data_IF_869135061455
#
_entry.id   IF_869135061455
#
_cell.length_a   1.000
_cell.length_b   1.000
_cell.length_c   1.000
_cell.angle_alpha   90.00
_cell.angle_beta   90.00
_cell.angle_gamma   90.00
#
_symmetry.space_group_name_H-M   'P 1'
#
loop_
_entity.id
_entity.type
_entity.pdbx_description
1 polymer ?
#
# COMPACT_ATOMS: atom_id res chain seq x y z
N UNK A 1 29.90 9.80 -4.04
CA UNK A 1 29.03 10.88 -4.38
C UNK A 1 27.88 11.12 -3.57
N UNK A 2 27.90 12.68 -2.97
CA UNK A 2 26.62 12.77 -2.27
C UNK A 2 25.65 13.21 -3.44
N UNK A 3 24.43 12.28 -2.27
CA UNK A 3 23.40 12.83 -3.73
C UNK A 3 22.47 14.43 -3.23
N UNK A 4 22.28 14.94 -4.62
CA UNK A 4 21.62 15.94 -4.77
C UNK A 4 20.72 16.28 -3.62
N UNK A 5 20.32 17.39 -3.37
CA UNK A 5 18.32 18.02 -2.58
C UNK A 5 17.75 17.32 -3.52
N UNK A 6 18.05 17.87 -4.91
CA UNK A 6 17.26 17.35 -5.80
C UNK A 6 16.71 16.03 -6.10
N UNK A 7 17.94 15.12 -6.23
CA UNK A 7 17.68 13.66 -6.13
C UNK A 7 17.09 13.01 -4.94
N UNK A 8 17.56 13.61 -3.92
CA UNK A 8 16.44 13.11 -2.43
C UNK A 8 15.06 13.25 -2.29
N UNK A 9 14.63 14.64 -3.67
CA UNK A 9 13.37 15.09 -3.37
C UNK A 9 12.67 13.80 -4.23
N UNK A 10 13.23 13.62 -5.29
CA UNK A 10 12.07 13.18 -6.56
C UNK A 10 12.46 11.33 -5.51
N UNK A 11 13.45 11.30 -5.15
CA UNK A 11 13.79 9.71 -4.02
C UNK A 11 12.24 9.61 -3.49
N UNK A 12 11.93 10.63 -2.63
CA UNK A 12 10.74 10.58 -1.87
C UNK A 12 9.83 10.72 -2.10
N UNK A 13 9.26 11.09 -3.68
CA UNK A 13 8.09 11.73 -4.25
C UNK A 13 7.82 10.21 -5.38
N UNK A 14 8.85 9.32 -5.64
CA UNK A 14 8.78 7.96 -5.60
C UNK A 14 8.06 7.12 -4.57
N UNK A 15 8.65 7.49 -3.53
CA UNK A 15 8.13 6.12 -2.83
C UNK A 15 6.77 6.74 -2.02
N UNK A 16 6.68 8.37 -1.93
CA UNK A 16 5.13 8.25 -1.55
C UNK A 16 4.11 8.05 -2.58
N UNK A 17 3.93 8.27 -3.87
CA UNK A 17 3.57 7.61 -4.52
C UNK A 17 3.11 6.42 -5.13
N UNK A 18 4.06 5.26 -4.46
CA UNK A 18 4.02 4.01 -4.36
C UNK A 18 3.31 3.44 -3.06
N UNK A 19 3.61 4.75 -2.01
CA UNK A 19 2.83 4.00 -0.65
C UNK A 19 1.45 4.46 -0.86
N UNK A 20 1.08 5.82 -1.56
CA UNK A 20 -0.21 6.22 -1.74
C UNK A 20 -1.28 4.78 -2.74
N UNK A 21 -0.23 4.49 -3.67
CA UNK A 21 -1.33 3.09 -4.49
C UNK A 21 -1.34 1.94 -3.57
N UNK A 22 -0.19 1.51 -3.04
CA UNK A 22 -0.09 0.06 -1.49
C UNK A 22 -1.82 0.63 -0.69
N UNK A 23 -1.88 1.68 -0.43
CA UNK A 23 -2.89 2.15 0.41
C UNK A 23 -4.06 2.24 0.02
N UNK A 24 -4.39 2.63 -1.58
CA UNK A 24 -5.88 2.31 -2.39
C UNK A 24 -6.10 1.01 -2.79
N UNK A 25 -4.77 0.43 -2.89
CA UNK A 25 -5.05 -1.21 -3.31
C UNK A 25 -5.22 -1.75 -1.88
N UNK A 26 -5.32 -1.60 -0.91
CA UNK A 26 -5.51 -2.25 0.60
C UNK A 26 -7.08 -1.73 0.83
N UNK A 27 -7.21 -0.57 1.08
CA UNK A 27 -8.40 0.64 1.19
C UNK A 27 -9.45 0.30 0.33
N UNK A 28 -9.30 0.25 -1.15
CA UNK A 28 -10.39 0.43 -1.68
C UNK A 28 -11.57 -0.86 -1.96
N UNK A 29 -10.78 -2.19 -1.30
CA UNK A 29 -12.12 -3.12 -1.64
C UNK A 29 -12.53 -2.94 0.48
N UNK A 30 -12.22 -2.57 1.29
CA UNK A 30 -12.66 -2.33 2.69
C UNK A 30 -13.99 -1.14 2.38
N UNK A 31 -13.27 -0.42 1.51
CA UNK A 31 -15.04 0.52 0.97
C UNK A 31 -15.67 -0.08 0.63
N UNK A 32 -15.23 -0.88 -0.30
CA UNK A 32 -16.48 -1.73 -0.68
C UNK A 32 -17.24 -2.53 0.06
N UNK A 33 -17.16 -2.95 1.21
CA UNK A 33 -17.63 -4.25 2.05
C UNK A 33 -18.05 -2.98 3.26
N UNK A 34 -17.78 -1.87 3.10
CA UNK A 34 -18.69 -0.47 4.18
C UNK A 34 -19.83 -0.28 3.12
N UNK A 35 -19.86 -0.23 1.65
CA UNK A 35 -20.91 0.00 0.93
C UNK A 35 -21.90 -1.46 1.55
N UNK A 36 -21.40 -2.41 0.67
CA UNK A 36 -22.17 -4.18 1.30
C UNK A 36 -23.17 -4.03 2.55
N UNK A 37 -22.49 -3.43 3.80
CA UNK A 37 -22.79 -3.45 4.92
C UNK A 37 -23.84 -2.22 5.02
N UNK A 38 -23.72 -0.91 4.35
CA UNK A 38 -24.86 -0.11 4.21
C UNK A 38 -25.97 -0.55 3.62
N UNK A 39 -25.48 -1.53 2.40
CA UNK A 39 -26.93 -2.06 2.13
C UNK A 39 -27.81 -3.87 2.59
N UNK A 40 -27.20 -3.73 3.93
CA UNK A 40 -27.30 -4.63 4.61
C UNK A 40 -27.02 -6.22 3.93
N UNK A 41 -26.45 -6.61 2.94
CA UNK A 41 -25.12 -7.68 2.13
C UNK A 41 -24.23 -8.27 3.72
N UNK A 42 -23.83 -7.28 4.33
CA UNK A 42 -22.44 -7.53 4.85
C UNK A 42 -23.36 -7.72 6.49
N UNK A 43 -22.68 -8.15 7.65
CA UNK A 43 -23.12 -8.04 8.89
C UNK A 43 -22.42 -7.05 9.70
N UNK A 44 -22.55 -6.09 10.80
CA UNK A 44 -21.88 -5.84 11.48
C UNK A 44 -20.72 -6.67 11.86
N UNK A 45 -20.60 -7.72 12.13
CA UNK A 45 -19.58 -8.63 12.86
C UNK A 45 -18.71 -9.22 11.82
N UNK A 46 -19.15 -9.57 10.43
CA UNK A 46 -18.29 -9.90 9.21
C UNK A 46 -17.40 -8.18 8.71
N UNK A 47 -18.49 -6.88 9.36
CA UNK A 47 -17.22 -5.57 8.37
C UNK A 47 -16.31 -5.42 9.49
N UNK A 48 -16.72 -6.37 11.27
CA UNK A 48 -15.48 -5.89 12.19
C UNK A 48 -14.14 -6.67 11.92
N UNK A 49 -14.77 -7.89 11.18
CA UNK A 49 -13.94 -9.33 11.05
C UNK A 49 -12.87 -8.84 9.93
N UNK A 50 -13.53 -8.04 8.54
CA UNK A 50 -12.63 -7.31 8.00
C UNK A 50 -11.95 -6.22 7.83
N UNK A 51 -11.99 -5.24 8.42
CA UNK A 51 -11.75 -3.94 9.35
C UNK A 51 -10.61 -4.38 9.96
N UNK A 52 -10.75 -5.41 10.87
CA UNK A 52 -9.36 -6.03 11.96
C UNK A 52 -8.51 -6.42 10.75
N UNK A 53 -8.78 -7.03 9.62
CA UNK A 53 -7.72 -8.12 8.81
C UNK A 53 -7.01 -6.74 7.73
N UNK A 54 -7.95 -5.97 7.61
CA UNK A 54 -6.85 -4.44 7.10
C UNK A 54 -6.21 -3.93 7.44
N UNK A 55 -6.57 -3.88 8.98
CA UNK A 55 -5.81 -3.10 9.54
C UNK A 55 -4.39 -3.79 9.83
N UNK A 56 -4.03 -5.13 9.94
CA UNK A 56 -3.00 -5.88 10.46
C UNK A 56 -2.42 -5.67 8.80
N UNK A 57 -2.81 -6.18 7.73
CA UNK A 57 -1.71 -5.72 7.03
C UNK A 57 -1.56 -3.89 6.30
N UNK A 58 -2.33 -3.28 7.20
CA UNK A 58 -1.94 -1.70 7.13
C UNK A 58 -0.84 -1.63 8.11
N UNK A 59 -0.44 -2.24 8.99
CA UNK A 59 0.36 -2.57 9.92
C UNK A 59 1.86 -2.63 9.37
N UNK A 60 1.05 -3.94 8.72
CA UNK A 60 2.66 -4.82 7.65
C UNK A 60 2.91 -3.67 6.75
N UNK A 61 2.49 -3.02 5.91
CA UNK A 61 2.85 -2.02 4.91
C UNK A 61 3.76 -0.61 5.62
N UNK A 62 2.67 -0.04 6.69
CA UNK A 62 3.17 0.99 7.55
C UNK A 62 4.98 0.86 7.81
N UNK A 63 4.83 -0.65 8.48
CA UNK A 63 6.27 -1.18 9.10
C UNK A 63 6.93 -1.43 7.58
N UNK A 64 7.12 -1.68 6.87
CA UNK A 64 7.68 -1.60 5.35
C UNK A 64 8.10 -0.33 5.36
N UNK A 65 7.00 0.95 5.15
CA UNK A 65 7.78 2.07 4.66
C UNK A 65 8.29 2.81 5.71
N UNK A 66 8.45 2.55 7.09
CA UNK A 66 9.84 2.80 7.41
C UNK A 66 10.95 2.42 7.52
N UNK A 67 11.05 1.00 6.99
CA UNK A 67 12.86 0.52 6.34
C UNK A 67 13.45 1.92 5.51
N UNK A 68 14.85 2.08 5.63
CA UNK A 68 15.40 2.69 4.79
C UNK A 68 15.44 2.68 3.11
N UNK A 69 15.45 4.35 3.16
CA UNK A 69 14.90 5.13 1.54
C UNK A 69 15.84 3.70 0.43
N UNK A 70 17.12 3.71 0.32
CA UNK A 70 17.93 2.75 -0.08
C UNK A 70 17.31 1.16 -0.43
N UNK A 71 16.89 0.84 0.66
CA UNK A 71 15.86 -0.63 0.38
C UNK A 71 14.34 -0.18 0.16
N UNK A 72 13.74 0.48 -0.20
CA UNK A 72 12.25 1.04 -0.40
C UNK A 72 12.48 1.32 -2.05
N UNK A 73 13.48 1.98 -2.75
CA UNK A 73 13.63 2.50 -4.06
C UNK A 73 13.93 1.51 -4.33
N UNK A 74 14.78 0.28 -4.41
CA UNK A 74 15.34 -0.79 -4.81
C UNK A 74 14.28 -2.21 -4.90
N UNK A 75 13.31 -2.21 -3.85
CA UNK A 75 12.01 -3.01 -3.78
C UNK A 75 11.31 -2.32 -4.84
N UNK A 76 10.61 -0.97 -4.84
CA UNK A 76 10.07 -0.76 -5.97
C UNK A 76 10.37 -0.37 -7.54
N UNK A 77 11.49 -0.73 -7.74
CA UNK A 77 12.03 -0.89 -8.72
C UNK A 77 12.09 -2.72 -9.29
N UNK A 78 12.74 -3.20 -8.46
CA UNK A 78 12.27 -4.69 -9.16
C UNK A 78 10.76 -5.19 -9.32
N UNK A 79 10.01 -4.66 -8.00
CA UNK A 79 8.67 -4.63 -8.79
C UNK A 79 7.81 -4.13 -9.48
N UNK A 80 8.29 -3.38 -10.12
CA UNK A 80 8.32 -2.63 -11.68
C UNK A 80 8.30 -3.38 -12.66
N UNK A 81 10.13 -4.10 -12.64
CA UNK A 81 10.82 -4.95 -13.21
C UNK A 81 9.92 -6.50 -13.41
N UNK A 82 8.98 -6.84 -12.47
CA UNK A 82 8.52 -8.19 -12.22
C UNK A 82 7.24 -8.23 -12.31
N UNK A 83 6.68 -6.85 -11.55
CA UNK A 83 5.03 -7.42 -11.66
C UNK A 83 4.37 -7.23 -12.86
N UNK A 84 4.97 -7.34 -14.05
CA UNK A 84 4.62 -7.10 -15.64
C UNK A 84 4.30 -8.65 -15.71
N UNK A 85 4.33 -9.41 -15.00
CA UNK A 85 4.61 -11.06 -15.35
C UNK A 85 3.36 -11.55 -14.99
N UNK A 86 2.80 -11.11 -13.72
CA UNK A 86 1.51 -11.80 -13.00
C UNK A 86 0.54 -11.32 -13.41
N UNK A 87 -0.21 -10.74 -14.79
CA UNK A 87 -1.60 -10.65 -14.83
C UNK A 87 -1.80 -11.32 -16.06
N UNK A 88 -1.71 -13.05 -16.06
CA UNK A 88 -2.25 -13.69 -16.96
C UNK A 88 -3.60 -14.40 -16.26
#
# INVERSE_FOLDING_TARGET
MEKTKEQRRKEREIIASYYDKRMKELLDPLYDDFQKWKKGELSHDELCERIHEVHKENQKVHSLFCQNRAFLLKLIKWEKQNGVENRG
#
